data_IF_814618025639
#
_entry.id   IF_814618025639
#
_cell.length_a   1.000
_cell.length_b   1.000
_cell.length_c   1.000
_cell.angle_alpha   90.00
_cell.angle_beta   90.00
_cell.angle_gamma   90.00
#
_symmetry.space_group_name_H-M   'P 1'
#
loop_
_entity.id
_entity.type
_entity.pdbx_description
1 polymer ?
#
# COMPACT_ATOMS: atom_id res chain seq x y z
N UNK A 1 17.99 -5.24 15.76
CA UNK A 1 16.76 -4.52 15.24
C UNK A 1 16.10 -5.28 14.95
N UNK A 2 14.72 -4.21 15.99
CA UNK A 2 13.23 -5.08 15.35
C UNK A 2 12.47 -3.89 14.10
N UNK A 3 11.73 -4.93 13.31
CA UNK A 3 11.58 -3.84 12.30
C UNK A 3 10.15 -3.98 11.79
N UNK A 4 9.07 -3.23 11.94
CA UNK A 4 7.57 -3.23 11.17
C UNK A 4 7.43 -3.13 9.92
N UNK A 5 7.24 -3.89 8.74
CA UNK A 5 6.91 -3.67 7.54
C UNK A 5 5.39 -3.29 7.08
N UNK A 6 5.13 -2.02 6.13
CA UNK A 6 4.26 -2.44 6.10
C UNK A 6 3.66 -2.30 4.26
N UNK A 7 2.63 -3.27 3.96
CA UNK A 7 2.90 -3.96 2.71
C UNK A 7 1.22 -3.92 1.91
N UNK A 8 1.78 -3.80 0.70
CA UNK A 8 0.35 -3.65 -0.05
C UNK A 8 0.42 -4.77 -1.20
N UNK A 9 -0.11 -5.99 -1.31
CA UNK A 9 0.08 -6.88 -1.93
C UNK A 9 1.62 -7.21 -2.61
N UNK A 10 2.12 -6.73 -4.01
CA UNK A 10 3.52 -6.80 -4.42
C UNK A 10 4.36 -6.22 -3.52
N UNK A 11 4.03 -5.22 -2.68
CA UNK A 11 5.02 -4.61 -1.75
C UNK A 11 5.50 -5.80 -0.76
N UNK A 12 5.03 -6.76 -0.63
CA UNK A 12 5.42 -8.18 0.25
C UNK A 12 7.01 -8.61 -0.31
N UNK A 13 6.91 -9.06 -1.34
CA UNK A 13 8.29 -9.38 -1.79
C UNK A 13 9.39 -8.20 -1.90
N UNK A 14 9.14 -6.98 -1.91
CA UNK A 14 9.78 -6.29 -1.73
C UNK A 14 10.77 -6.48 -0.19
N UNK A 15 9.81 -5.90 0.68
CA UNK A 15 9.90 -6.06 2.01
C UNK A 15 10.43 -7.55 2.68
N UNK A 16 10.16 -8.43 2.11
CA UNK A 16 10.69 -9.89 2.49
C UNK A 16 12.05 -10.23 2.00
N UNK A 17 12.20 -9.39 1.02
CA UNK A 17 13.80 -9.21 0.39
C UNK A 17 14.50 -8.87 1.00
N UNK A 18 13.96 -7.16 1.71
CA UNK A 18 14.67 -6.11 2.19
C UNK A 18 15.19 -6.69 3.84
N UNK A 19 14.17 -7.35 3.99
CA UNK A 19 14.65 -8.15 5.48
C UNK A 19 15.39 -9.02 5.49
N UNK A 20 15.78 -9.65 4.46
CA UNK A 20 16.72 -10.91 4.35
C UNK A 20 18.41 -10.15 3.97
N UNK A 21 18.40 -9.02 2.95
CA UNK A 21 19.17 -8.08 2.87
C UNK A 21 19.89 -7.74 4.24
N UNK A 22 18.73 -6.99 4.48
CA UNK A 22 19.25 -6.29 6.26
C UNK A 22 19.92 -7.21 7.00
N UNK A 23 19.13 -8.65 7.43
CA UNK A 23 19.50 -9.16 8.02
C UNK A 23 21.02 -9.65 8.16
N UNK A 24 21.72 -10.04 6.71
CA UNK A 24 23.44 -10.00 6.55
C UNK A 24 24.26 -9.01 6.86
N UNK A 25 23.04 -7.46 6.84
CA UNK A 25 24.34 -6.46 7.08
C UNK A 25 24.12 -5.98 8.65
N UNK A 26 23.18 -6.68 9.36
CA UNK A 26 23.11 -6.23 11.13
C UNK A 26 22.16 -7.26 11.39
N UNK A 27 22.48 -7.82 12.85
CA UNK A 27 21.50 -8.51 13.32
C UNK A 27 20.08 -8.15 13.68
N UNK A 28 18.72 -8.76 12.61
CA UNK A 28 17.57 -8.53 12.99
C UNK A 28 17.08 -9.53 14.45
N UNK A 29 16.38 -8.89 14.93
CA UNK A 29 15.87 -9.47 16.20
C UNK A 29 14.53 -9.92 15.73
N UNK A 30 13.39 -8.88 15.60
CA UNK A 30 11.97 -9.32 15.02
C UNK A 30 11.99 -8.34 13.77
N UNK A 31 10.98 -9.38 12.67
CA UNK A 31 10.41 -8.49 11.92
C UNK A 31 9.19 -9.30 11.79
N UNK A 32 7.88 -7.89 11.84
CA UNK A 32 6.68 -8.18 11.74
C UNK A 32 5.86 -7.55 10.54
N UNK A 33 4.98 -7.92 10.05
CA UNK A 33 4.67 -7.21 8.93
C UNK A 33 2.72 -6.77 9.42
N UNK A 34 2.53 -6.20 8.65
CA UNK A 34 1.06 -5.52 8.41
C UNK A 34 0.76 -5.53 6.51
N UNK A 35 0.20 -6.47 6.46
CA UNK A 35 -0.41 -6.92 4.71
C UNK A 35 -1.64 -6.72 4.36
N UNK A 36 -1.76 -5.88 3.35
CA UNK A 36 -2.97 -5.70 2.57
C UNK A 36 -2.93 -6.52 1.16
N UNK A 37 -3.90 -6.79 0.63
CA UNK A 37 -4.10 -8.05 -0.43
C UNK A 37 -4.34 -9.25 -0.24
N UNK A 38 -5.46 -9.66 0.32
CA UNK A 38 -5.43 -11.33 0.73
C UNK A 38 -4.90 -12.26 -0.33
N UNK A 39 -5.69 -11.85 -1.42
CA UNK A 39 -5.37 -12.49 -2.73
C UNK A 39 -4.09 -13.06 -3.13
N UNK A 40 -3.13 -12.00 -3.28
CA UNK A 40 -1.79 -11.65 -3.65
C UNK A 40 -0.81 -12.23 -2.52
N UNK A 41 -1.10 -12.05 -1.25
CA UNK A 41 -0.44 -12.63 -0.38
C UNK A 41 -0.62 -14.16 -0.13
N UNK A 42 -2.00 -14.97 0.15
CA UNK A 42 -2.03 -16.24 0.06
C UNK A 42 -0.97 -16.54 -1.31
N UNK A 43 -0.72 -16.46 -2.29
CA UNK A 43 -0.37 -16.84 -3.59
C UNK A 43 0.54 -16.76 -3.08
N UNK A 44 1.46 -16.28 -2.65
CA UNK A 44 2.98 -15.95 -2.22
C UNK A 44 3.15 -16.30 -1.23
N UNK A 45 2.93 -16.46 -0.20
CA UNK A 45 2.90 -17.57 0.65
C UNK A 45 2.77 -18.93 0.41
N UNK A 46 1.59 -19.47 -0.33
CA UNK A 46 2.07 -20.67 -0.99
C UNK A 46 2.96 -21.11 -1.87
N UNK A 47 3.79 -19.79 -1.85
CA UNK A 47 5.02 -20.63 -2.85
C UNK A 47 6.66 -20.11 -2.04
N UNK A 48 6.62 -19.32 -1.67
CA UNK A 48 7.88 -18.59 -0.34
C UNK A 48 7.48 -19.35 0.77
N UNK A 49 6.54 -20.04 1.26
CA UNK A 49 6.42 -20.49 2.72
C UNK A 49 5.76 -19.25 3.51
N UNK A 50 5.44 -19.86 4.47
CA UNK A 50 5.21 -18.67 5.89
C UNK A 50 6.35 -17.68 5.53
N UNK A 51 5.99 -16.34 6.07
CA UNK A 51 7.31 -15.03 6.61
C UNK A 51 7.94 -15.70 8.02
N UNK A 52 8.95 -16.67 7.50
CA UNK A 52 10.13 -17.28 8.43
C UNK A 52 10.61 -16.18 9.33
N UNK A 53 10.09 -15.31 9.71
CA UNK A 53 10.43 -14.28 10.51
C UNK A 53 9.53 -13.91 11.85
N UNK A 54 10.77 -13.79 13.08
CA UNK A 54 9.77 -14.14 14.69
C UNK A 54 9.16 -13.15 14.87
N UNK A 55 8.52 -12.02 14.16
CA UNK A 55 7.21 -11.09 14.31
C UNK A 55 6.09 -11.68 14.05
N UNK A 56 4.98 -10.71 14.32
CA UNK A 56 4.08 -10.80 14.25
C UNK A 56 3.33 -10.39 12.35
N UNK A 57 2.27 -11.03 12.13
CA UNK A 57 1.69 -10.69 10.53
C UNK A 57 0.22 -10.35 11.05
N UNK A 58 0.06 -9.29 10.54
CA UNK A 58 -1.36 -8.25 10.89
C UNK A 58 -1.96 -8.32 9.52
N UNK A 59 -3.07 -9.18 9.47
CA UNK A 59 -3.84 -9.30 8.09
C UNK A 59 -5.03 -8.13 8.01
N UNK A 60 -5.30 -7.62 7.07
CA UNK A 60 -5.81 -6.17 6.68
C UNK A 60 -7.57 -6.52 7.32
N UNK A 61 -7.56 -7.85 6.35
CA UNK A 61 -8.95 -8.58 6.29
C UNK A 61 -9.17 -8.90 7.42
N UNK A 62 -8.58 -9.30 8.23
CA UNK A 62 -9.13 -9.61 9.54
C UNK A 62 -9.23 -8.47 10.87
N UNK A 63 -8.70 -6.83 10.44
CA UNK A 63 -8.96 -5.94 11.29
C UNK A 63 -10.32 -5.60 10.81
N UNK A 64 -10.83 -5.61 9.55
CA UNK A 64 -11.88 -5.14 8.75
C UNK A 64 -13.26 -6.01 9.21
N UNK A 65 -13.34 -7.29 9.74
CA UNK A 65 -13.76 -8.26 9.75
C UNK A 65 -14.39 -8.19 11.31
N UNK A 66 -13.37 -7.85 12.01
CA UNK A 66 -13.24 -7.53 13.45
C UNK A 66 -14.41 -6.72 13.66
N UNK A 67 -13.75 -5.23 13.00
CA UNK A 67 -13.96 -3.95 13.55
C UNK A 67 -15.68 -3.81 12.91
N UNK A 68 -15.87 -4.36 11.72
CA UNK A 68 -17.75 -4.37 11.28
C UNK A 68 -18.13 -4.26 12.65
N UNK A 69 -18.22 -5.34 13.03
CA UNK A 69 -18.82 -5.89 14.22
C UNK A 69 -18.89 -4.78 15.76
N UNK A 70 -17.57 -3.84 15.49
CA UNK A 70 -17.58 -3.26 16.86
C UNK A 70 -18.58 -1.98 16.65
N UNK A 71 -19.24 -2.12 17.94
CA UNK A 71 -19.26 -0.58 18.05
C UNK A 71 -18.90 0.22 19.08
N UNK A 72 -18.69 1.55 18.41
CA UNK A 72 -17.68 2.60 18.77
C UNK A 72 -18.55 3.65 19.70
N UNK A 73 -18.01 4.54 20.29
CA UNK A 73 -19.01 5.47 20.62
C UNK A 73 -18.47 6.70 20.99
N UNK A 74 -18.75 8.27 20.77
CA UNK A 74 -18.04 9.45 20.81
C UNK A 74 -16.77 9.73 21.52
N UNK A 75 -16.96 9.45 22.64
CA UNK A 75 -15.86 9.00 23.72
C UNK A 75 -14.91 8.17 23.25
N UNK A 76 -14.80 7.26 23.09
CA UNK A 76 -13.64 6.59 22.47
C UNK A 76 -13.18 6.89 21.62
N UNK A 77 -13.84 7.48 20.15
CA UNK A 77 -13.27 8.15 19.27
C UNK A 77 -12.20 9.18 19.41
N UNK A 78 -13.11 10.28 20.23
CA UNK A 78 -12.40 11.74 21.03
C UNK A 78 -10.75 10.99 22.23
N UNK A 79 -11.47 9.83 23.18
CA UNK A 79 -10.36 9.46 23.43
C UNK A 79 -9.18 9.46 22.84
N UNK A 80 -9.18 8.25 21.20
CA UNK A 80 -8.10 7.97 20.58
C UNK A 80 -7.41 9.44 19.84
N UNK A 81 -8.11 9.90 19.28
CA UNK A 81 -7.57 11.72 18.78
C UNK A 81 -6.60 12.33 19.97
N UNK A 82 -7.38 12.17 21.29
CA UNK A 82 -6.29 12.76 22.59
C UNK A 82 -5.12 11.93 22.15
N UNK A 83 -5.41 10.39 22.57
CA UNK A 83 -3.95 10.05 22.57
C UNK A 83 -3.36 9.79 21.57
N UNK A 84 -3.45 10.36 20.30
CA UNK A 84 -3.13 10.09 19.32
C UNK A 84 -2.12 12.01 18.85
N UNK A 85 -3.05 12.70 19.88
CA UNK A 85 -2.48 14.32 19.87
C UNK A 85 -3.00 14.72 18.04
N UNK A 86 -4.16 14.22 17.64
CA UNK A 86 -4.37 14.78 16.74
C UNK A 86 -5.81 15.36 16.54
N UNK A 87 -6.40 15.84 15.60
CA UNK A 87 -7.83 16.50 15.62
C UNK A 87 -8.91 15.93 14.84
N UNK A 88 -8.46 14.87 14.24
CA UNK A 88 -9.86 13.84 14.20
C UNK A 88 -9.00 12.70 13.33
N UNK A 89 -10.07 11.63 13.23
CA UNK A 89 -9.40 10.08 12.99
C UNK A 89 -9.75 10.50 10.77
N UNK A 90 -10.62 11.22 10.70
CA UNK A 90 -11.17 11.16 9.52
C UNK A 90 -10.32 11.21 8.41
N UNK A 91 -9.09 11.55 8.50
CA UNK A 91 -8.17 11.94 7.41
C UNK A 91 -7.78 9.98 6.89
N UNK A 92 -7.51 9.65 8.05
CA UNK A 92 -7.53 8.48 7.41
C UNK A 92 -8.40 7.24 6.92
N UNK A 93 -9.56 7.29 6.97
CA UNK A 93 -10.48 6.99 6.26
C UNK A 93 -11.19 7.19 5.12
N UNK A 94 -11.00 8.39 4.87
CA UNK A 94 -11.31 8.86 3.60
C UNK A 94 -9.90 8.84 2.69
N UNK A 95 -8.68 8.32 3.04
CA UNK A 95 -7.74 8.01 2.81
C UNK A 95 -7.97 6.87 1.33
N UNK A 96 -8.55 5.68 2.06
CA UNK A 96 -8.48 4.80 1.41
C UNK A 96 -9.76 4.80 0.64
N UNK A 97 -10.00 5.13 -0.71
CA UNK A 97 -11.05 5.34 -1.51
C UNK A 97 -11.87 3.54 -1.29
N UNK A 98 -10.89 2.32 -1.01
CA UNK A 98 -11.41 1.11 -1.40
C UNK A 98 -12.61 1.03 0.19
N UNK A 99 -12.08 1.30 1.27
CA UNK A 99 -12.75 1.36 2.45
C UNK A 99 -13.88 2.40 2.71
N UNK A 100 -13.80 3.84 1.63
CA UNK A 100 -15.27 4.41 1.34
C UNK A 100 -15.95 3.86 0.49
N UNK A 101 -15.77 3.41 -0.82
CA UNK A 101 -16.37 3.01 -2.13
C UNK A 101 -16.45 1.93 -2.35
N UNK A 102 -15.94 1.00 -1.61
CA UNK A 102 -15.69 -0.66 -1.85
C UNK A 102 -14.59 -0.97 -2.86
N UNK A 103 -14.37 -2.34 -3.06
CA UNK A 103 -13.48 -2.64 -3.74
C UNK A 103 -13.49 -2.16 -5.48
N UNK A 104 -14.87 -1.91 -5.93
CA UNK A 104 -14.88 -1.91 -7.39
C UNK A 104 -14.47 -0.10 -7.97
N UNK A 105 -14.40 0.61 -6.80
CA UNK A 105 -14.23 1.95 -7.06
C UNK A 105 -12.82 2.53 -8.31
N UNK A 106 -11.72 0.81 -8.16
CA UNK A 106 -10.78 1.73 -8.86
C UNK A 106 -11.16 1.22 -10.46
N UNK A 107 -12.32 0.69 -10.63
CA UNK A 107 -13.25 0.54 -11.92
C UNK A 107 -13.84 1.39 -12.09
N UNK A 108 -15.13 1.30 -11.70
CA UNK A 108 -16.55 1.50 -11.27
C UNK A 108 -15.97 2.94 -11.25
N UNK A 109 -16.91 4.26 -11.55
CA UNK A 109 -17.20 5.50 -10.61
C UNK A 109 -18.51 5.34 -10.00
N UNK A 110 -18.27 4.48 -9.37
CA UNK A 110 -19.65 4.70 -8.20
C UNK A 110 -19.09 4.84 -6.78
N UNK A 111 -19.73 6.13 -6.74
CA UNK A 111 -19.11 6.72 -5.66
C UNK A 111 -20.32 6.91 -4.08
N UNK A 112 -21.04 5.48 -4.58
CA UNK A 112 -22.13 4.84 -3.32
C UNK A 112 -21.09 4.45 -2.25
N UNK A 113 -21.36 4.68 -0.57
CA UNK A 113 -20.58 4.52 0.37
C UNK A 113 -21.17 3.13 0.26
N UNK A 114 -19.82 2.55 0.83
CA UNK A 114 -19.80 0.76 0.91
C UNK A 114 -19.84 0.22 2.02
N UNK A 115 -19.37 0.94 3.25
CA UNK A 115 -19.58 0.87 4.44
C UNK A 115 -20.29 2.00 5.03
N UNK A 116 -21.01 1.48 6.05
CA UNK A 116 -21.53 3.21 7.21
C UNK A 116 -20.95 3.63 7.94
N UNK A 117 -20.59 4.67 8.45
CA UNK A 117 -20.07 5.57 9.29
C UNK A 117 -19.46 4.71 10.68
N UNK A 118 -20.60 3.88 11.18
CA UNK A 118 -20.55 3.17 12.38
C UNK A 118 -19.58 2.08 12.10
N UNK A 119 -19.35 1.22 10.58
CA UNK A 119 -18.55 0.31 10.45
C UNK A 119 -17.05 0.67 10.34
N UNK A 120 -17.13 1.76 9.61
CA UNK A 120 -16.10 2.35 9.32
C UNK A 120 -15.27 2.79 10.89
N UNK A 121 -15.83 3.62 11.31
CA UNK A 121 -15.04 3.96 13.34
C UNK A 121 -14.98 2.96 14.16
N UNK A 122 -15.59 1.33 13.24
CA UNK A 122 -15.70 -0.11 14.46
C UNK A 122 -14.18 -0.33 13.33
N UNK A 123 -13.84 -0.14 12.40
CA UNK A 123 -12.63 -0.73 11.76
C UNK A 123 -11.67 0.43 12.21
N UNK A 124 -11.41 1.54 12.55
CA UNK A 124 -10.90 2.18 12.93
C UNK A 124 -9.82 2.28 13.97
N UNK A 125 -10.84 1.88 15.16
CA UNK A 125 -11.31 1.87 16.40
C UNK A 125 -10.04 0.23 16.21
N UNK A 126 -10.71 -0.66 16.14
CA UNK A 126 -10.10 -2.43 15.81
C UNK A 126 -8.86 -2.03 15.44
N UNK A 127 -8.42 -1.03 14.43
CA UNK A 127 -6.90 -1.06 13.67
C UNK A 127 -5.40 -0.44 14.88
N UNK A 128 -6.46 0.88 15.34
CA UNK A 128 -5.93 1.22 16.30
C UNK A 128 -5.25 0.38 17.57
N UNK A 129 -6.07 0.06 17.93
CA UNK A 129 -6.27 -0.78 19.06
C UNK A 129 -5.01 -2.00 18.91
N UNK A 130 -5.19 -3.17 17.35
CA UNK A 130 -4.96 -3.74 17.48
C UNK A 130 -2.93 -3.11 17.03
N UNK A 131 -2.74 -2.08 16.37
CA UNK A 131 -1.35 -1.59 16.31
C UNK A 131 -1.08 -0.99 17.56
N UNK A 132 -1.55 -0.18 18.44
CA UNK A 132 -1.10 0.10 19.89
C UNK A 132 -0.09 -1.31 20.91
N UNK A 133 -1.10 -2.21 20.56
CA UNK A 133 -0.97 -3.16 21.56
C UNK A 133 0.35 -4.28 21.06
N UNK A 134 0.52 -4.38 19.46
CA UNK A 134 1.25 -4.22 18.60
C UNK A 134 2.70 -3.83 19.15
N UNK A 135 2.69 -2.57 19.31
CA UNK A 135 3.35 -1.91 19.68
C UNK A 135 4.27 -1.43 20.74
N UNK A 136 3.63 -1.73 21.93
CA UNK A 136 3.41 -1.86 23.27
C UNK A 136 4.21 -3.41 23.39
N UNK A 137 3.96 -4.17 22.90
CA UNK A 137 4.54 -5.67 23.05
C UNK A 137 5.83 -6.02 22.39
N UNK A 138 5.93 -5.67 20.83
CA UNK A 138 6.97 -5.60 20.09
C UNK A 138 8.19 -4.45 19.84
N UNK A 139 7.61 -2.97 20.45
CA UNK A 139 8.42 -1.94 20.11
C UNK A 139 9.26 -2.02 19.50
N UNK A 140 8.99 -1.95 17.61
CA UNK A 140 9.89 -1.51 16.92
C UNK A 140 10.68 -0.38 17.18
N UNK A 141 11.94 -0.84 16.79
CA UNK A 141 12.77 -0.02 16.71
C UNK A 141 12.86 1.35 15.05
N UNK A 142 12.56 0.69 14.43
CA UNK A 142 11.34 1.45 12.80
C UNK A 142 10.49 0.91 12.47
N UNK A 143 9.42 1.76 11.93
CA UNK A 143 8.50 1.58 10.70
C UNK A 143 8.90 1.54 9.39
N UNK A 144 8.68 0.81 8.58
CA UNK A 144 9.40 0.77 6.66
C UNK A 144 7.89 0.59 5.84
N UNK A 145 7.52 1.70 5.77
CA UNK A 145 6.21 1.74 4.59
C UNK A 145 6.13 1.96 3.03
N UNK A 146 5.64 1.36 2.37
CA UNK A 146 5.29 2.05 0.94
C UNK A 146 4.11 2.88 0.81
N UNK A 147 4.34 4.01 0.39
CA UNK A 147 3.64 5.28 -0.51
C UNK A 147 1.97 4.83 0.38
N UNK A 148 1.29 5.94 0.85
CA UNK A 148 -0.20 5.87 1.53
C UNK A 148 -0.74 5.17 0.43
N UNK A 149 -1.09 3.63 0.38
CA UNK A 149 -2.05 3.19 -0.88
C UNK A 149 -3.31 2.42 -0.33
N UNK A 150 -3.07 2.52 1.27
CA UNK A 150 -4.45 1.48 1.86
C UNK A 150 -4.70 2.21 2.84
N UNK A 151 -5.72 1.94 3.52
CA UNK A 151 -6.52 2.62 5.11
C UNK A 151 -5.37 2.73 6.29
N UNK A 152 -4.63 1.47 6.56
CA UNK A 152 -3.65 1.25 7.92
C UNK A 152 -2.18 2.20 7.78
N UNK A 153 -1.95 2.93 6.67
CA UNK A 153 -0.97 3.36 6.85
C UNK A 153 -0.95 4.42 7.61
N UNK A 154 -1.57 5.34 7.66
CA UNK A 154 -2.43 6.63 8.35
C UNK A 154 -2.11 6.32 9.85
N UNK A 155 -3.14 5.38 10.09
CA UNK A 155 -3.02 4.53 11.71
C UNK A 155 -2.07 4.02 11.89
N UNK A 156 -1.14 3.27 11.37
CA UNK A 156 -0.05 3.08 11.67
C UNK A 156 1.48 4.34 12.16
N UNK A 157 0.98 5.11 11.27
CA UNK A 157 2.24 6.25 11.39
C UNK A 157 1.54 7.18 12.27
N UNK A 158 0.35 7.36 12.77
CA UNK A 158 0.05 7.90 13.83
C UNK A 158 0.76 7.07 15.07
N UNK A 159 0.54 5.84 15.04
CA UNK A 159 1.02 4.91 16.44
C UNK A 159 2.37 4.56 16.29
N UNK A 160 2.79 4.45 15.27
CA UNK A 160 4.21 4.82 15.92
C UNK A 160 4.91 6.46 16.36
N UNK A 161 4.12 7.30 15.89
CA UNK A 161 4.63 8.48 16.61
C UNK A 161 4.46 8.40 17.65
N UNK A 162 2.82 8.15 18.11
CA UNK A 162 2.56 8.61 19.61
C UNK A 162 3.72 7.95 20.76
N UNK A 163 4.25 6.29 19.66
CA UNK A 163 5.17 5.45 20.63
C UNK A 163 6.69 6.31 20.27
N UNK A 164 7.13 7.27 19.83
CA UNK A 164 7.87 8.19 19.39
C UNK A 164 9.33 7.04 18.33
N UNK A 165 8.66 5.89 18.00
CA UNK A 165 8.91 5.21 16.71
C UNK A 165 9.27 5.77 15.54
N UNK A 166 10.48 5.82 14.65
CA UNK A 166 10.41 6.18 13.74
C UNK A 166 10.01 5.60 12.46
N UNK A 167 9.17 5.93 11.52
CA UNK A 167 8.49 5.81 10.26
C UNK A 167 9.31 6.26 8.95
N UNK A 168 9.69 5.52 8.04
CA UNK A 168 10.27 5.41 6.82
C UNK A 168 9.35 5.38 5.76
N UNK A 169 8.66 6.20 5.61
CA UNK A 169 7.82 5.86 4.24
C UNK A 169 8.49 6.19 2.92
N UNK A 170 8.89 4.85 2.39
CA UNK A 170 9.50 4.68 1.18
C UNK A 170 8.35 5.15 -0.26
N UNK A 171 8.94 6.11 -1.32
CA UNK A 171 8.32 6.97 -2.26
C UNK A 171 8.92 6.36 -3.37
N UNK A 172 8.04 5.96 -4.56
CA UNK A 172 9.07 5.90 -5.67
C UNK A 172 9.54 6.98 -6.19
N UNK A 173 10.54 7.35 -7.04
CA UNK A 173 10.86 8.47 -7.52
C UNK A 173 10.73 8.02 -9.06
N UNK A 174 9.86 9.22 -9.80
CA UNK A 174 9.68 9.01 -11.22
C UNK A 174 10.85 8.92 -11.86
N UNK A 175 12.23 9.21 -11.17
CA UNK A 175 13.50 9.52 -11.60
C UNK A 175 14.10 7.99 -11.13
N UNK A 176 14.52 7.21 -12.59
CA UNK A 176 14.89 5.56 -12.59
C UNK A 176 14.60 4.81 -11.27
N UNK A 177 15.11 3.82 -10.78
CA UNK A 177 14.89 3.19 -9.61
C UNK A 177 14.72 4.07 -8.49
N UNK A 178 15.76 5.06 -8.26
CA UNK A 178 15.30 5.76 -6.63
C UNK A 178 14.09 5.48 -6.10
N UNK A 179 14.36 5.64 -4.51
CA UNK A 179 13.28 5.56 -4.08
C UNK A 179 13.69 6.65 -2.95
N UNK A 180 12.76 7.65 -2.55
CA UNK A 180 13.19 8.54 -1.62
C UNK A 180 12.18 7.93 0.31
N UNK A 181 12.77 8.30 0.93
CA UNK A 181 12.20 7.96 2.36
C UNK A 181 12.06 8.98 2.86
N UNK A 182 10.52 9.10 3.20
CA UNK A 182 9.83 10.31 4.22
C UNK A 182 9.79 9.96 5.42
N UNK A 183 9.74 10.95 6.53
CA UNK A 183 9.74 10.43 7.83
C UNK A 183 7.78 10.42 8.47
N UNK A 184 7.58 10.94 7.41
CA UNK A 184 5.77 11.57 7.73
C UNK A 184 5.00 10.99 6.33
N UNK A 185 4.52 9.98 6.37
CA UNK A 185 3.62 9.80 4.86
C UNK A 185 2.36 10.55 4.58
N UNK A 186 1.84 11.92 5.03
CA UNK A 186 1.44 13.18 5.13
C UNK A 186 2.12 14.32 4.07
N UNK A 187 3.43 14.61 4.74
CA UNK A 187 3.92 14.91 3.79
C UNK A 187 4.24 15.36 3.01
N UNK A 188 4.39 16.62 2.52
CA UNK A 188 4.63 17.45 0.98
C UNK A 188 5.36 17.28 0.55
N UNK A 189 6.28 17.97 1.18
CA UNK A 189 7.90 18.33 1.17
C UNK A 189 8.45 17.67 2.10
N UNK A 190 9.97 17.22 2.32
CA UNK A 190 11.02 16.64 2.89
C UNK A 190 11.83 17.80 3.35
N UNK A 191 11.96 18.04 4.63
CA UNK A 191 12.56 19.12 5.36
C UNK A 191 14.46 18.87 4.97
N UNK A 192 14.62 17.37 5.16
CA UNK A 192 15.57 17.53 4.79
C UNK A 192 16.17 17.44 2.85
N UNK A 193 15.34 17.40 2.29
CA UNK A 193 15.33 17.51 0.76
C UNK A 193 15.75 19.38 0.53
N UNK A 194 14.38 19.81 1.52
CA UNK A 194 14.56 21.17 1.08
C UNK A 194 16.08 21.80 1.77
N UNK A 195 16.34 21.33 2.56
CA UNK A 195 17.60 21.73 3.72
C UNK A 195 18.47 21.36 2.77
N UNK A 196 18.70 20.28 2.06
CA UNK A 196 19.64 19.95 0.99
C UNK A 196 19.73 20.62 -0.14
N UNK A 197 18.38 21.16 -0.87
CA UNK A 197 18.65 21.69 -2.03
C UNK A 197 18.56 23.06 -1.54
N UNK A 198 18.74 23.94 -0.92
CA UNK A 198 18.94 25.54 0.05
C UNK A 198 20.64 24.90 0.44
N UNK A 199 21.17 23.91 0.44
CA UNK A 199 22.33 24.05 0.91
C UNK A 199 23.15 24.02 -0.75
N UNK A 200 22.81 23.51 -1.77
CA UNK A 200 22.86 23.47 -3.23
C UNK A 200 23.17 24.94 -3.82
N UNK A 201 21.54 25.40 -3.38
CA UNK A 201 21.56 27.30 -3.95
C UNK A 201 22.53 28.01 -3.41
N UNK A 202 22.83 27.87 -2.33
CA UNK A 202 24.04 28.83 -1.82
C UNK A 202 25.47 28.18 -2.12
N UNK A 203 25.85 27.20 -3.02
CA UNK A 203 26.95 27.31 -3.44
C UNK A 203 27.06 28.04 -4.81
N UNK A 204 28.37 28.96 -4.58
CA UNK A 204 28.52 30.21 -5.92
C UNK A 204 28.61 29.50 -6.99
N UNK A 205 28.90 27.83 -7.47
CA UNK A 205 28.65 27.15 -8.24
C UNK A 205 28.23 25.92 -8.14
N UNK A 206 26.70 25.41 -8.35
CA UNK A 206 26.19 24.27 -8.60
C UNK A 206 27.27 23.44 -9.34
N UNK A 207 27.93 22.24 -8.68
CA UNK A 207 28.88 21.42 -8.91
C UNK A 207 28.61 21.31 -10.28
N UNK A 208 29.94 21.59 -11.37
CA UNK A 208 29.48 21.06 -12.65
C UNK A 208 28.66 20.13 -12.92
N UNK A 209 29.53 19.04 -12.08
CA UNK A 209 28.80 17.42 -12.11
C UNK A 209 27.34 17.29 -12.26
N UNK A 210 26.54 17.92 -11.41
CA UNK A 210 24.79 18.08 -10.52
C UNK A 210 24.65 18.69 -11.91
N UNK A 211 24.70 19.88 -12.50
CA UNK A 211 24.20 20.38 -13.87
C UNK A 211 24.46 18.92 -14.77
N UNK A 212 25.06 18.79 -14.91
CA UNK A 212 25.58 17.92 -16.02
C UNK A 212 24.58 16.72 -16.06
N UNK A 213 24.52 15.93 -15.01
CA UNK A 213 23.67 14.85 -14.40
C UNK A 213 22.08 15.35 -14.98
N UNK A 214 21.70 16.22 -14.53
CA UNK A 214 20.32 17.15 -14.09
C UNK A 214 19.92 17.16 -15.78
N UNK A 215 20.91 17.83 -16.90
CA UNK A 215 21.19 18.02 -18.31
C UNK A 215 21.05 16.42 -19.04
N UNK A 216 21.43 15.75 -18.63
CA UNK A 216 21.81 14.37 -18.86
C UNK A 216 20.48 13.63 -18.84
N UNK A 217 19.61 13.81 -17.84
CA UNK A 217 18.82 13.10 -17.57
C UNK A 217 17.36 13.70 -17.99
N UNK A 218 17.56 14.66 -18.33
CA UNK A 218 16.32 15.39 -18.95
C UNK A 218 16.46 15.37 -20.60
N UNK A 219 17.74 15.30 -21.07
CA UNK A 219 17.47 14.91 -22.24
C UNK A 219 17.59 13.67 -22.46
N UNK A 220 17.24 12.88 -21.83
CA UNK A 220 17.25 11.75 -22.11
C UNK A 220 15.90 11.33 -21.95
N UNK A 221 15.38 11.87 -20.66
CA UNK A 221 13.87 11.97 -20.73
C UNK A 221 12.97 12.92 -21.68
N UNK A 222 13.46 13.63 -22.68
CA UNK A 222 13.11 13.81 -23.70
C UNK A 222 13.40 13.08 -25.39
N UNK A 223 14.17 12.51 -25.45
CA UNK A 223 14.66 11.58 -26.70
C UNK A 223 14.27 10.14 -26.20
N UNK A 224 13.90 9.47 -25.40
CA UNK A 224 12.72 8.56 -24.50
C UNK A 224 11.58 8.46 -23.94
N UNK A 225 10.93 7.90 -24.03
CA UNK A 225 9.66 8.02 -22.80
C UNK A 225 10.45 7.65 -21.78
N UNK A 226 10.81 8.20 -20.97
CA UNK A 226 10.72 7.80 -19.30
C UNK A 226 9.98 6.95 -18.75
N UNK A 227 10.80 5.68 -18.57
CA UNK A 227 10.33 4.71 -18.27
C UNK A 227 10.79 4.12 -17.06
N UNK A 228 9.95 4.17 -16.14
CA UNK A 228 9.93 3.85 -14.54
C UNK A 228 9.82 2.42 -14.77
N UNK A 229 10.29 1.51 -13.88
CA UNK A 229 10.21 -0.22 -14.15
C UNK A 229 8.59 -0.13 -13.93
N UNK A 230 7.41 0.16 -13.29
CA UNK A 230 6.08 0.19 -13.37
C UNK A 230 5.59 0.34 -14.81
N UNK A 231 6.17 1.21 -16.01
CA UNK A 231 6.06 1.72 -17.02
C UNK A 231 6.43 0.29 -18.01
N UNK A 232 7.64 -0.60 -17.78
CA UNK A 232 8.10 -1.33 -18.34
C UNK A 232 7.41 -2.39 -18.66
N UNK A 233 6.96 -2.92 -17.75
CA UNK A 233 6.30 -4.37 -17.44
C UNK A 233 5.48 -4.47 -18.84
N UNK A 234 4.64 -3.31 -19.08
CA UNK A 234 3.84 -2.86 -20.49
C UNK A 234 4.24 -3.43 -22.00
N UNK A 235 5.91 -3.33 -22.15
CA UNK A 235 6.61 -3.42 -23.27
C UNK A 235 6.97 -4.87 -24.18
N UNK A 236 5.94 -5.71 -23.51
CA UNK A 236 6.07 -7.10 -23.96
C UNK A 236 4.49 -7.20 -24.74
N UNK A 237 4.75 -6.39 -26.12
CA UNK A 237 3.89 -6.68 -27.11
C UNK A 237 3.27 -8.82 -27.46
N UNK A 238 2.58 -9.07 -26.47
CA UNK A 238 1.64 -10.25 -26.67
C UNK A 238 0.70 -10.01 -28.13
N UNK A 239 1.00 -10.67 -28.63
CA UNK A 239 -0.09 -11.18 -29.70
C UNK A 239 -1.27 -10.97 -29.08
N UNK A 240 -2.62 -10.97 -30.10
CA UNK A 240 -3.91 -10.46 -29.37
C UNK A 240 -4.40 -11.86 -28.83
N UNK A 241 -4.27 -12.58 -29.54
CA UNK A 241 -4.63 -14.49 -29.55
C UNK A 241 -3.70 -14.49 -28.27
N UNK A 242 -2.75 -14.83 -27.94
CA UNK A 242 -2.28 -14.61 -26.15
C UNK A 242 -2.56 -14.19 -25.88
N UNK A 243 -2.97 -12.86 -25.68
CA UNK A 243 -3.84 -11.98 -24.60
C UNK A 243 -5.66 -12.69 -24.49
N UNK A 244 -5.94 -13.45 -25.84
CA UNK A 244 -7.33 -13.49 -25.60
C UNK A 244 -7.51 -14.75 -24.47
N UNK A 245 -6.83 -15.60 -25.16
CA UNK A 245 -6.31 -17.14 -24.48
C UNK A 245 -5.85 -16.97 -23.14
N UNK A 246 -5.17 -15.72 -22.79
CA UNK A 246 -4.84 -15.87 -21.20
C UNK A 246 -6.22 -15.21 -20.73
N UNK A 247 -7.03 -14.64 -21.27
CA UNK A 247 -7.94 -13.80 -20.19
C UNK A 247 -9.16 -14.96 -20.53
N UNK A 248 -9.26 -15.95 -21.35
CA UNK A 248 -10.06 -17.08 -21.19
C UNK A 248 -9.52 -18.21 -20.61
N UNK A 249 -8.45 -18.30 -20.17
CA UNK A 249 -7.71 -18.88 -19.01
C UNK A 249 -7.95 -18.46 -17.76
N UNK A 250 -7.92 -17.29 -17.61
CA UNK A 250 -8.21 -16.39 -16.52
C UNK A 250 -9.66 -16.66 -15.60
N UNK A 251 -10.65 -16.58 -17.05
CA UNK A 251 -11.93 -16.15 -17.29
C UNK A 251 -12.39 -17.41 -16.11
N UNK A 252 -12.36 -18.76 -16.92
CA UNK A 252 -12.66 -19.89 -16.65
C UNK A 252 -12.78 -20.65 -15.23
N UNK A 253 -11.61 -20.38 -14.31
CA UNK A 253 -11.26 -20.41 -13.01
C UNK A 253 -11.67 -19.12 -12.09
N UNK A 254 -12.06 -18.22 -12.40
CA UNK A 254 -12.77 -16.97 -11.58
C UNK A 254 -14.50 -17.01 -11.82
N UNK A 255 -14.74 -17.55 -12.74
CA UNK A 255 -16.37 -18.06 -12.94
C UNK A 255 -16.81 -18.98 -12.12
N UNK A 256 -15.82 -20.11 -12.32
CA UNK A 256 -16.12 -21.17 -10.82
C UNK A 256 -15.82 -20.59 -9.34
N UNK A 257 -14.96 -19.81 -9.38
CA UNK A 257 -14.39 -18.90 -8.28
C UNK A 257 -15.58 -17.97 -7.50
N UNK A 258 -15.96 -16.90 -8.77
CA UNK A 258 -16.79 -15.87 -8.00
C UNK A 258 -18.08 -16.43 -8.04
N UNK A 259 -18.44 -18.12 -8.36
CA UNK A 259 -20.08 -18.71 -8.20
C UNK A 259 -19.57 -19.45 -6.67
N UNK A 260 -18.33 -20.13 -6.70
CA UNK A 260 -17.85 -20.58 -5.28
C UNK A 260 -17.58 -19.49 -3.83
N UNK A 261 -17.54 -18.34 -3.98
CA UNK A 261 -16.95 -17.49 -2.64
C UNK A 261 -18.67 -16.58 -2.67
N UNK A 262 -19.43 -16.32 -3.61
CA UNK A 262 -20.94 -16.41 -3.39
C UNK A 262 -21.42 -17.60 -2.47
N UNK A 263 -21.32 -18.73 -3.04
CA UNK A 263 -21.42 -19.72 -1.92
C UNK A 263 -21.07 -20.16 -1.11
N UNK A 264 -20.30 -19.90 -0.53
CA UNK A 264 -18.86 -19.84 0.48
C UNK A 264 -19.03 -18.70 1.64
N UNK A 265 -19.52 -17.52 1.48
CA UNK A 265 -19.75 -16.51 2.10
C UNK A 265 -18.22 -16.03 2.52
N UNK A 266 -17.14 -16.21 1.51
CA UNK A 266 -15.60 -15.98 2.27
C UNK A 266 -15.16 -14.57 2.68
N UNK A 267 -14.49 -14.54 3.50
CA UNK A 267 -14.23 -13.30 4.39
C UNK A 267 -13.97 -12.16 3.23
N UNK A 268 -14.39 -10.99 3.63
CA UNK A 268 -13.98 -9.70 2.82
C UNK A 268 -12.55 -9.54 2.42
N UNK A 269 -12.59 -9.15 1.17
CA UNK A 269 -11.46 -8.71 0.77
C UNK A 269 -11.44 -7.12 -0.02
N UNK A 270 -10.82 -6.27 -0.01
CA UNK A 270 -10.81 -4.78 -0.28
C UNK A 270 -10.28 -4.66 -1.65
N UNK A 271 -9.10 -6.09 -1.98
CA UNK A 271 -8.15 -5.61 -3.10
C UNK A 271 -8.80 -6.87 -4.06
N UNK A 272 -9.96 -6.74 -4.88
CA UNK A 272 -9.62 -7.65 -6.39
C UNK A 272 -9.15 -7.18 -7.02
N UNK A 273 -8.11 -7.56 -7.82
CA UNK A 273 -7.52 -7.05 -8.86
C UNK A 273 -8.36 -6.64 -10.29
N UNK A 274 -8.24 -5.49 -10.98
CA UNK A 274 -9.18 -5.00 -11.95
C UNK A 274 -9.43 -6.28 -13.15
N UNK A 275 -8.83 -7.10 -13.29
CA UNK A 275 -8.76 -7.84 -14.53
C UNK A 275 -10.34 -8.14 -15.18
N UNK A 276 -11.14 -8.36 -13.78
CA UNK A 276 -12.37 -8.74 -14.02
C UNK A 276 -13.43 -7.30 -14.88
N UNK A 277 -13.22 -6.99 -13.64
CA UNK A 277 -13.94 -5.48 -14.02
C UNK A 277 -14.15 -4.95 -15.38
N UNK A 278 -12.59 -4.29 -15.54
CA UNK A 278 -12.10 -3.96 -16.45
C UNK A 278 -12.17 -4.62 -18.01
N UNK A 279 -11.81 -5.81 -17.91
CA UNK A 279 -12.39 -6.95 -18.96
C UNK A 279 -14.13 -6.93 -19.33
N UNK A 280 -14.82 -6.85 -18.42
CA UNK A 280 -16.33 -7.10 -18.29
C UNK A 280 -16.46 -5.62 -19.52
N UNK A 281 -16.38 -4.64 -18.72
CA UNK A 281 -16.88 -3.40 -18.81
C UNK A 281 -16.02 -2.81 -20.27
N UNK A 282 -14.66 -3.01 -20.25
CA UNK A 282 -13.80 -2.63 -22.03
C UNK A 282 -14.21 -3.76 -23.10
N UNK A 283 -14.51 -5.04 -23.00
CA UNK A 283 -14.98 -6.31 -23.71
C UNK A 283 -16.35 -6.11 -24.06
N UNK A 284 -17.44 -6.24 -23.20
CA UNK A 284 -18.42 -5.94 -23.87
C UNK A 284 -19.23 -4.37 -23.90
N UNK A 285 -18.61 -3.39 -23.25
CA UNK A 285 -18.94 -2.20 -23.77
C UNK A 285 -18.38 -1.87 -25.02
N UNK A 286 -17.18 -2.54 -25.36
CA UNK A 286 -17.02 -2.26 -26.76
C UNK A 286 -17.42 -3.41 -27.55
N UNK A 287 -17.88 -4.47 -27.37
CA UNK A 287 -18.91 -5.30 -28.28
C UNK A 287 -20.64 -5.17 -28.65
N UNK A 288 -20.77 -4.13 -27.77
CA UNK A 288 -21.89 -2.79 -27.93
C UNK A 288 -21.90 -1.73 -28.55
N UNK A 289 -20.63 -1.41 -28.63
CA UNK A 289 -20.56 -0.40 -29.30
C UNK A 289 -20.69 -0.56 -31.07
N UNK A 290 -20.10 -1.34 -31.23
CA UNK A 290 -19.62 -2.19 -33.32
C UNK A 290 -21.22 -3.26 -33.21
N UNK A 291 -22.16 -2.87 -32.94
CA UNK A 291 -23.65 -3.65 -33.10
C UNK A 291 -24.53 -2.32 -32.99
#
# INVERSE_FOLDING_TARGET
MRIFFTCVGSSLQIFHRLAAELAALTPLESVSYSVSDRHYIERYLAQHGPLTETGEVIREWNLVIRGRARRVTPEELAAWEARLGIPSLWPAIVSDRRTYHGRLVKVRQDYAPYLTLAEMQGIMVETLETYWGLFERQRPDVVIGFTAAFFEVIPIFWVARAHGIPYLNMRSTKIANYVRLTSDPLERSDPHLEAHLARLGKRPDPALSEVAKAREFLEKARSKRVTYEGGLVRQKRRGLAAEFLRYALYALPLLGRDLWDALRRLPFDTHRYPAHATWREQTVGRAWRIL
#
